data_IF_131168431900
#
_entry.id   IF_131168431900
#
_cell.length_a   1.000
_cell.length_b   1.000
_cell.length_c   1.000
_cell.angle_alpha   90.00
_cell.angle_beta   90.00
_cell.angle_gamma   90.00
#
_symmetry.space_group_name_H-M   'P 1'
#
loop_
_entity.id
_entity.type
_entity.pdbx_description
1 polymer ?
#
# COMPACT_ATOMS: atom_id res chain seq x y z
N UNK A 1 49.97 -26.89 -57.75
CA UNK A 1 48.83 -26.09 -56.84
C UNK A 1 48.13 -26.38 -55.71
N UNK A 2 49.34 -25.99 -54.69
CA UNK A 2 49.30 -25.74 -53.01
C UNK A 2 48.39 -25.64 -52.76
N UNK A 3 47.44 -26.64 -51.84
CA UNK A 3 46.45 -25.64 -50.76
C UNK A 3 46.66 -26.21 -49.57
N UNK A 4 47.49 -25.62 -48.69
CA UNK A 4 46.41 -25.80 -47.00
C UNK A 4 46.26 -24.48 -46.57
N UNK A 5 45.65 -24.99 -45.33
CA UNK A 5 45.77 -23.72 -44.54
C UNK A 5 43.98 -23.13 -43.83
N UNK A 6 43.26 -23.05 -42.87
CA UNK A 6 42.60 -22.30 -41.41
C UNK A 6 41.85 -21.33 -42.18
N UNK A 7 40.44 -21.30 -41.56
CA UNK A 7 40.45 -21.16 -40.08
C UNK A 7 39.14 -21.37 -39.73
N UNK A 8 38.72 -21.72 -38.68
CA UNK A 8 37.47 -21.90 -37.71
C UNK A 8 37.95 -20.55 -37.20
N UNK A 9 36.49 -19.91 -37.44
CA UNK A 9 35.95 -19.01 -36.47
C UNK A 9 34.94 -19.37 -36.05
N UNK A 10 34.80 -20.07 -34.80
CA UNK A 10 33.24 -19.95 -33.91
C UNK A 10 33.33 -18.55 -33.49
N UNK A 11 32.17 -18.13 -33.69
CA UNK A 11 31.85 -16.59 -32.50
C UNK A 11 30.08 -16.56 -32.50
N UNK A 12 29.19 -17.46 -31.94
CA UNK A 12 28.01 -17.54 -31.20
C UNK A 12 28.40 -15.78 -30.32
N UNK A 13 27.43 -15.30 -31.56
CA UNK A 13 26.65 -14.00 -30.83
C UNK A 13 25.57 -14.59 -30.37
N UNK A 14 25.12 -14.82 -29.09
CA UNK A 14 23.84 -14.98 -28.76
C UNK A 14 23.60 -15.32 -26.90
N UNK A 15 23.88 -13.98 -26.37
CA UNK A 15 23.34 -13.90 -24.95
C UNK A 15 23.53 -12.85 -24.59
N UNK A 16 22.79 -12.01 -24.21
CA UNK A 16 22.45 -10.62 -23.55
C UNK A 16 21.74 -10.18 -23.18
N UNK A 17 20.49 -9.89 -23.96
CA UNK A 17 19.34 -9.23 -23.90
C UNK A 17 18.79 -10.46 -23.45
N UNK A 18 18.33 -10.57 -21.59
CA UNK A 18 17.60 -11.57 -20.69
C UNK A 18 17.80 -11.36 -19.10
N UNK A 19 17.78 -10.14 -18.97
CA UNK A 19 17.07 -9.93 -17.18
C UNK A 19 16.54 -8.53 -16.80
N UNK A 20 15.81 -8.01 -17.89
CA UNK A 20 14.51 -7.43 -16.89
C UNK A 20 13.80 -8.23 -16.37
N UNK A 21 13.85 -8.55 -15.26
CA UNK A 21 12.93 -9.07 -14.01
C UNK A 21 12.10 -7.76 -13.77
N UNK A 22 11.29 -7.39 -14.55
CA UNK A 22 10.70 -6.05 -13.50
C UNK A 22 9.72 -7.20 -12.52
N UNK A 23 10.10 -6.37 -11.19
CA UNK A 23 9.48 -7.03 -10.13
C UNK A 23 7.63 -6.72 -10.19
N UNK A 24 6.79 -7.42 -10.64
CA UNK A 24 5.86 -7.67 -10.89
C UNK A 24 4.67 -6.39 -9.86
N UNK A 25 3.98 -5.48 -10.42
CA UNK A 25 3.35 -4.24 -9.96
C UNK A 25 2.50 -5.38 -9.15
N UNK A 26 1.83 -4.74 -7.92
CA UNK A 26 1.00 -5.47 -7.30
C UNK A 26 -0.07 -4.31 -6.88
N UNK A 27 -1.04 -3.87 -7.84
CA UNK A 27 -1.84 -3.28 -8.22
C UNK A 27 -2.72 -3.03 -6.92
N UNK A 28 -3.17 -2.24 -6.22
CA UNK A 28 -4.42 -2.01 -4.75
C UNK A 28 -5.49 -1.97 -5.71
N UNK A 29 -6.64 -2.31 -5.47
CA UNK A 29 -8.52 -1.92 -6.00
C UNK A 29 -8.36 -0.87 -5.94
N UNK A 30 -8.99 -0.40 -7.11
CA UNK A 30 -9.70 0.75 -7.04
C UNK A 30 -10.71 1.49 -6.07
N UNK A 31 -10.99 3.18 -5.95
CA UNK A 31 -11.70 3.49 -4.89
C UNK A 31 -13.21 3.12 -5.28
N UNK A 32 -13.78 2.27 -4.12
CA UNK A 32 -15.48 2.56 -4.53
C UNK A 32 -16.06 3.68 -4.27
N UNK A 33 -16.31 4.32 -5.58
CA UNK A 33 -16.96 5.65 -5.27
C UNK A 33 -18.44 5.76 -5.57
N UNK A 34 -19.29 4.36 -5.98
CA UNK A 34 -20.16 4.10 -5.66
C UNK A 34 -20.88 3.48 -5.08
N UNK A 35 -19.68 2.99 -3.60
CA UNK A 35 -20.00 2.68 -2.12
C UNK A 35 -21.01 3.25 -1.25
N UNK A 36 -22.34 2.16 -0.86
CA UNK A 36 -22.99 3.06 0.23
C UNK A 36 -22.19 3.96 1.55
N UNK A 37 -22.22 5.48 1.65
CA UNK A 37 -21.37 5.41 2.96
C UNK A 37 -22.40 5.68 4.20
N UNK A 38 -22.08 4.88 4.38
CA UNK A 38 -22.27 4.01 5.90
C UNK A 38 -21.93 5.45 7.20
N UNK A 39 -22.74 4.98 8.61
CA UNK A 39 -22.31 5.99 9.97
C UNK A 39 -20.92 5.92 9.85
N UNK A 40 -20.10 7.02 10.48
CA UNK A 40 -19.14 6.89 10.79
C UNK A 40 -19.02 5.75 12.50
N UNK A 41 -17.57 5.43 12.19
CA UNK A 41 -17.13 4.22 13.41
C UNK A 41 -16.16 4.99 14.04
N UNK A 42 -16.71 4.63 15.54
CA UNK A 42 -15.73 5.56 16.44
C UNK A 42 -14.52 4.81 16.43
N UNK A 43 -12.99 4.77 15.30
CA UNK A 43 -12.10 4.29 15.22
C UNK A 43 -11.21 5.43 15.58
N UNK A 44 -10.27 5.45 16.16
CA UNK A 44 -9.40 6.72 16.32
C UNK A 44 -8.12 5.68 14.91
N UNK A 45 -7.74 6.76 14.14
CA UNK A 45 -6.45 5.84 13.16
C UNK A 45 -5.42 7.32 13.50
N UNK A 46 -4.17 6.51 14.02
CA UNK A 46 -3.02 7.50 13.92
C UNK A 46 -2.21 7.25 12.99
N UNK A 47 -1.51 8.28 12.19
CA UNK A 47 -1.00 8.32 11.05
C UNK A 47 0.65 8.55 11.62
N UNK A 48 1.79 7.34 11.73
CA UNK A 48 3.05 7.72 11.55
C UNK A 48 4.02 7.71 10.79
N UNK A 49 4.97 7.71 10.61
CA UNK A 49 6.13 7.85 9.38
C UNK A 49 6.36 5.72 8.95
N UNK A 50 5.74 5.20 9.87
CA UNK A 50 6.56 3.83 9.13
C UNK A 50 4.70 2.98 8.95
N UNK A 51 4.49 3.31 9.98
CA UNK A 51 2.98 2.77 10.31
C UNK A 51 1.79 3.22 10.64
N UNK A 52 0.72 2.89 9.97
CA UNK A 52 -1.05 3.85 10.39
C UNK A 52 -1.39 2.60 10.81
N UNK A 53 -1.50 2.98 12.70
CA UNK A 53 -2.05 2.78 14.12
C UNK A 53 -3.41 3.24 13.82
N UNK A 54 -4.64 1.67 14.15
CA UNK A 54 -6.09 2.23 14.04
C UNK A 54 -6.67 1.29 15.10
N UNK A 55 -7.18 1.73 16.46
CA UNK A 55 -7.64 1.51 17.70
C UNK A 55 -9.05 1.19 17.23
N UNK A 56 -9.97 0.29 17.20
CA UNK A 56 -11.42 -0.23 17.49
C UNK A 56 -11.93 0.39 19.15
N UNK A 57 -12.35 1.89 18.74
CA UNK A 57 -13.21 2.53 19.87
C UNK A 57 -14.49 1.74 20.24
N UNK A 58 -15.01 1.62 19.02
CA UNK A 58 -16.66 0.77 19.30
C UNK A 58 -17.01 -0.08 20.06
N UNK A 59 -17.90 -0.31 20.91
CA UNK A 59 -18.48 -1.50 21.15
C UNK A 59 -18.85 -2.57 20.71
N UNK A 60 -18.55 -2.81 19.17
CA UNK A 60 -18.46 -3.78 18.44
C UNK A 60 -16.75 -4.31 17.69
N UNK A 61 -17.12 -5.67 17.50
CA UNK A 61 -15.67 -6.37 16.58
C UNK A 61 -16.28 -5.24 15.42
N UNK A 62 -14.94 -4.88 14.48
CA UNK A 62 -14.90 -5.07 13.26
C UNK A 62 -14.67 -6.21 12.54
N UNK A 63 -15.48 -6.37 11.49
CA UNK A 63 -15.42 -7.57 10.71
C UNK A 63 -14.02 -6.81 9.36
N UNK A 64 -13.52 -8.16 9.01
CA UNK A 64 -12.30 -7.79 7.96
C UNK A 64 -13.06 -6.90 6.81
N UNK A 65 -11.60 -6.10 6.56
CA UNK A 65 -12.23 -4.94 5.39
C UNK A 65 -10.80 -4.51 5.12
N UNK A 66 -11.42 -3.40 4.79
CA UNK A 66 -9.55 -2.20 4.12
C UNK A 66 -9.69 -1.06 4.58
N UNK A 67 -9.13 -0.86 4.94
CA UNK A 67 -8.89 1.01 5.74
C UNK A 67 -8.35 1.77 4.18
N UNK A 68 -9.11 2.52 3.65
CA UNK A 68 -9.04 3.23 2.74
C UNK A 68 -8.47 5.25 3.34
N UNK A 69 -7.35 5.54 2.68
CA UNK A 69 -6.80 6.68 2.56
C UNK A 69 -6.69 7.24 1.51
N UNK A 70 -7.43 8.74 1.93
CA UNK A 70 -7.80 9.84 0.87
C UNK A 70 -8.51 9.66 -0.60
N UNK A 71 -9.39 8.35 -0.59
CA UNK A 71 -10.03 7.79 -1.14
C UNK A 71 -8.83 7.39 -2.97
N UNK A 72 -7.89 6.84 -1.95
CA UNK A 72 -6.94 6.68 -3.29
C UNK A 72 -5.79 5.14 -2.97
N UNK A 73 -5.73 5.41 -1.78
CA UNK A 73 -4.52 4.02 -1.42
C UNK A 73 -5.23 3.24 -0.23
N UNK A 74 -4.91 1.92 -0.85
CA UNK A 74 -5.76 1.22 0.44
C UNK A 74 -4.91 0.01 0.83
N UNK A 75 -5.41 -0.88 2.45
CA UNK A 75 -4.40 -1.51 2.78
C UNK A 75 -5.50 -2.82 3.41
N UNK A 76 -5.90 -4.06 3.01
CA UNK A 76 -6.39 -5.25 3.80
C UNK A 76 -6.33 -4.72 5.53
N UNK A 77 -7.37 -4.92 5.86
CA UNK A 77 -7.11 -5.48 7.79
C UNK A 77 -8.02 -6.43 8.01
N UNK A 78 -7.62 -7.25 9.06
CA UNK A 78 -8.38 -8.21 9.89
C UNK A 78 -9.55 -7.58 10.55
N UNK A 79 -10.14 -8.96 10.76
CA UNK A 79 -10.91 -8.24 12.03
C UNK A 79 -10.28 -7.50 13.27
N UNK A 80 -11.02 -6.72 13.61
CA UNK A 80 -10.46 -6.05 14.70
C UNK A 80 -11.50 -6.51 16.13
N UNK A 81 -10.96 -6.63 16.93
CA UNK A 81 -11.66 -6.91 18.44
C UNK A 81 -11.63 -5.33 19.05
N UNK A 82 -13.04 -5.45 19.73
CA UNK A 82 -13.12 -4.58 20.99
C UNK A 82 -12.19 -4.08 21.92
N UNK A 83 -11.67 -2.33 21.66
CA UNK A 83 -10.37 -2.11 22.17
C UNK A 83 -9.51 -2.61 21.64
N UNK A 84 -9.41 -2.95 20.72
CA UNK A 84 -7.66 -3.83 19.89
C UNK A 84 -7.23 -2.58 19.11
N UNK A 85 -6.00 -2.42 18.87
CA UNK A 85 -5.15 -1.63 18.40
C UNK A 85 -4.33 -2.30 17.43
N UNK A 86 -4.41 -2.27 15.95
CA UNK A 86 -3.90 -2.95 15.09
C UNK A 86 -2.34 -1.80 14.64
N UNK A 87 -1.60 -2.92 14.04
CA UNK A 87 -0.53 -1.56 12.99
C UNK A 87 -0.55 -1.93 12.29
N UNK A 88 -0.78 -1.07 10.55
CA UNK A 88 -0.71 -1.51 9.09
C UNK A 88 0.50 -0.83 9.04
N UNK A 89 2.06 -1.43 8.05
CA UNK A 89 2.99 -0.79 7.64
C UNK A 89 2.33 0.40 6.50
N UNK A 90 3.18 1.39 6.49
CA UNK A 90 2.66 2.67 5.34
C UNK A 90 3.00 1.52 4.10
N UNK A 91 4.26 1.28 3.69
CA UNK A 91 4.68 0.26 2.84
C UNK A 91 2.95 -1.32 2.17
N UNK A 92 1.99 -1.23 2.77
CA UNK A 92 1.09 -1.46 2.79
C UNK A 92 0.17 -1.05 2.35
N UNK A 93 -0.16 -0.02 2.31
CA UNK A 93 -0.91 0.63 1.31
C UNK A 93 -0.88 1.06 -0.26
N UNK A 94 -1.71 0.74 -1.20
CA UNK A 94 -1.30 0.81 -2.86
C UNK A 94 -2.52 1.51 -2.87
N UNK A 95 -2.35 1.89 -4.22
CA UNK A 95 -3.64 2.31 -5.13
C UNK A 95 -3.99 1.81 -6.61
N UNK A 96 -4.69 1.74 -7.07
CA UNK A 96 -4.75 0.91 -8.61
C UNK A 96 -3.54 0.68 -9.80
N UNK A 97 -2.53 1.68 -9.67
CA UNK A 97 -1.80 1.08 -10.06
C UNK A 97 -0.01 0.59 -9.78
N UNK A 98 -0.52 0.13 -8.47
CA UNK A 98 0.79 -0.70 -7.51
C UNK A 98 1.58 0.65 -6.66
N UNK A 99 1.66 2.21 -7.16
CA UNK A 99 2.18 3.02 -6.32
C UNK A 99 2.02 3.00 -4.66
N UNK A 100 3.09 2.95 -3.99
CA UNK A 100 3.26 2.97 -2.77
C UNK A 100 2.68 4.45 -1.94
N UNK A 101 2.02 4.91 -1.15
CA UNK A 101 1.68 5.95 -0.12
C UNK A 101 3.42 6.18 0.35
N UNK A 102 3.67 7.70 0.20
CA UNK A 102 4.96 7.85 0.74
C UNK A 102 5.08 8.16 2.23
N UNK A 103 5.97 7.00 2.67
CA UNK A 103 6.12 7.21 4.31
C UNK A 103 7.41 8.22 4.35
N UNK A 104 6.86 8.76 5.79
CA UNK A 104 8.10 9.85 5.12
C UNK A 104 8.92 9.38 6.58
N UNK A 105 10.36 9.50 6.62
CA UNK A 105 11.12 9.42 7.26
C UNK A 105 12.79 9.90 7.18
N UNK A 106 13.79 9.90 8.46
CA UNK A 106 14.90 11.00 8.49
C UNK A 106 15.56 10.77 7.20
N UNK A 107 15.36 9.84 6.41
CA UNK A 107 15.98 9.38 4.87
C UNK A 107 14.90 9.76 3.77
N UNK A 108 14.08 10.01 3.98
CA UNK A 108 12.90 10.30 2.97
C UNK A 108 13.30 11.75 1.98
N UNK A 109 13.25 11.30 0.30
CA UNK A 109 13.42 12.63 -0.55
C UNK A 109 12.41 13.50 -0.32
N UNK A 110 11.18 12.92 -0.34
CA UNK A 110 10.34 13.94 -0.61
C UNK A 110 9.16 13.91 1.21
N UNK A 111 8.45 14.93 1.23
CA UNK A 111 7.52 14.99 2.60
C UNK A 111 6.65 14.08 2.58
N UNK A 112 6.19 13.55 4.07
CA UNK A 112 4.91 12.47 3.52
C UNK A 112 3.80 13.35 3.42
N UNK A 113 2.73 12.58 2.33
CA UNK A 113 1.57 12.92 2.36
C UNK A 113 0.55 12.88 3.67
N UNK A 114 -0.26 13.90 2.95
CA UNK A 114 -0.68 14.63 3.79
C UNK A 114 -2.24 13.57 4.00
N UNK A 115 -2.58 12.54 5.28
CA UNK A 115 -3.56 12.05 5.40
C UNK A 115 -4.89 12.81 6.04
N UNK A 116 -5.72 13.19 4.96
CA UNK A 116 -6.85 14.37 5.36
C UNK A 116 -8.13 13.44 5.52
N UNK A 117 -8.33 12.49 4.89
CA UNK A 117 -9.50 11.31 4.90
C UNK A 117 -8.76 9.88 5.04
N UNK A 118 -9.61 9.40 6.60
CA UNK A 118 -9.71 7.83 6.69
C UNK A 118 -10.89 6.79 6.05
N UNK A 119 -11.08 5.93 5.69
CA UNK A 119 -12.10 5.59 5.59
C UNK A 119 -12.02 3.73 5.82
N UNK A 120 -12.98 3.13 6.59
CA UNK A 120 -13.07 1.62 6.79
C UNK A 120 -14.00 0.78 5.83
N UNK A 121 -13.76 0.04 4.88
CA UNK A 121 -14.68 -0.47 3.92
C UNK A 121 -15.27 -2.16 4.65
N UNK A 122 -16.23 -2.40 4.25
CA UNK A 122 -17.20 -3.61 4.30
C UNK A 122 -17.51 -3.98 3.56
N UNK A 123 -18.24 -5.05 3.55
CA UNK A 123 -19.09 -5.48 2.37
C UNK A 123 -20.26 -4.91 2.39
N UNK A 124 -20.72 -3.85 3.58
CA UNK A 124 -21.76 -3.19 3.60
C UNK A 124 -21.59 -2.13 2.82
N UNK A 125 -20.49 -1.60 3.02
CA UNK A 125 -20.17 0.08 2.23
C UNK A 125 -18.81 0.60 2.96
N UNK A 126 -18.91 1.96 3.26
CA UNK A 126 -17.21 2.78 3.32
C UNK A 126 -17.68 3.91 4.89
N UNK A 127 -17.64 3.60 6.00
CA UNK A 127 -17.57 3.89 7.19
C UNK A 127 -16.51 5.03 7.05
N UNK A 128 -16.81 6.21 7.55
CA UNK A 128 -15.85 7.49 8.03
C UNK A 128 -14.99 7.31 9.14
N UNK A 129 -13.98 7.18 9.30
CA UNK A 129 -13.03 7.20 10.36
C UNK A 129 -12.84 8.40 11.02
N UNK A 130 -12.10 8.97 12.31
CA UNK A 130 -11.70 9.90 13.09
C UNK A 130 -10.47 9.44 12.98
N UNK A 131 -9.50 10.92 11.80
CA UNK A 131 -8.34 10.67 11.84
C UNK A 131 -7.58 11.90 12.96
N UNK A 132 -6.74 10.80 13.74
CA UNK A 132 -6.23 11.36 14.89
C UNK A 132 -4.50 12.02 14.01
N UNK A 133 -4.16 12.80 13.72
CA UNK A 133 -2.64 12.85 13.33
C UNK A 133 -1.91 13.34 14.61
N UNK A 134 -1.05 12.32 14.54
CA UNK A 134 0.15 12.62 15.83
C UNK A 134 1.00 13.26 15.40
N UNK A 135 1.38 14.40 15.81
CA UNK A 135 2.53 15.05 15.39
C UNK A 135 3.84 14.50 16.33
N UNK A 136 4.09 13.46 15.72
CA UNK A 136 5.40 13.08 15.91
C UNK A 136 6.70 13.90 15.20
N UNK A 137 6.99 15.09 16.21
CA UNK A 137 7.79 16.06 15.88
C UNK A 137 9.25 15.21 15.30
N UNK A 138 10.41 16.15 14.90
CA UNK A 138 11.46 15.37 14.44
C UNK A 138 12.40 15.35 15.97
#
# INVERSE_FOLDING_TARGET
>A
MTGPIRFVLAMAVCSGLGACRGGGLHPGPAYPENAPRLDPLDIQLRVGSLAITFTNTTARVLPEGRVWLNAWYSAPAGPVGVGETVSIPVSAFRDEHGEAIRGGGFFAAEAPEPIVLAQYATADGLHGVVVVVSDDGP
#
